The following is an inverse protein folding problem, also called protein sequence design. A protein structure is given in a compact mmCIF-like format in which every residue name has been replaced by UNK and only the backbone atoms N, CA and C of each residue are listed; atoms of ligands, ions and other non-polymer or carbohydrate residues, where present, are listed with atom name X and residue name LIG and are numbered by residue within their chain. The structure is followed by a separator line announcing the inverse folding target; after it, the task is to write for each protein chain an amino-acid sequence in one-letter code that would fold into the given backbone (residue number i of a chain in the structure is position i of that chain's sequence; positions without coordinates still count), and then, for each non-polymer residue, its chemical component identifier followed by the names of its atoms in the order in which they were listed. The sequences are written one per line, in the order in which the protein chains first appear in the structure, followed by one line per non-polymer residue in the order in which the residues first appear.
data_IF_587197359476
#
_entry.id   IF_587197359476
#
_cell.length_a   1.000
_cell.length_b   1.000
_cell.length_c   1.000
_cell.angle_alpha   90.00
_cell.angle_beta   90.00
_cell.angle_gamma   90.00
#
_symmetry.space_group_name_H-M   'P 1'
#
loop_
_entity.id
_entity.type
_entity.pdbx_description
1 polymer ?
#
# COMPACT_ATOMS: atom_id res chain seq x y z
N UNK A 1 4.52 33.26 -11.60
CA UNK A 1 3.55 31.75 -12.42
C UNK A 1 4.42 30.75 -12.49
N UNK A 2 6.08 31.21 -13.36
CA UNK A 2 6.84 30.30 -13.52
C UNK A 2 7.55 29.62 -12.46
N UNK A 3 7.75 30.46 -10.96
CA UNK A 3 8.32 30.36 -10.18
C UNK A 3 7.73 28.81 -9.31
N UNK A 4 6.55 29.43 -9.13
CA UNK A 4 5.73 28.21 -8.92
C UNK A 4 5.14 26.83 -9.38
N UNK A 5 5.40 27.02 -10.85
CA UNK A 5 5.80 25.35 -11.55
C UNK A 5 6.98 25.08 -11.21
N UNK A 6 8.41 25.37 -11.11
CA UNK A 6 9.23 25.25 -10.53
C UNK A 6 9.06 24.33 -9.18
N UNK A 7 8.40 24.63 -8.28
CA UNK A 7 8.46 24.07 -6.98
C UNK A 7 7.79 22.91 -7.05
N UNK A 8 6.55 22.87 -8.27
CA UNK A 8 5.66 21.48 -7.89
C UNK A 8 6.37 20.90 -8.97
N UNK A 9 7.23 21.00 -9.91
CA UNK A 9 8.42 20.36 -10.21
C UNK A 9 9.36 19.57 -9.16
N UNK A 10 9.73 20.19 -8.59
CA UNK A 10 10.34 19.79 -7.30
C UNK A 10 9.47 18.90 -6.19
N UNK A 11 8.55 18.86 -6.06
CA UNK A 11 7.24 18.19 -5.26
C UNK A 11 6.94 17.08 -6.13
N UNK A 12 7.07 16.98 -7.62
CA UNK A 12 6.52 16.12 -8.35
C UNK A 12 6.86 14.68 -7.77
N UNK A 13 7.83 14.30 -6.90
CA UNK A 13 8.51 13.54 -6.78
C UNK A 13 7.98 12.55 -5.96
N UNK A 14 7.48 11.85 -6.29
CA UNK A 14 6.38 11.27 -5.35
C UNK A 14 6.53 10.30 -4.20
N UNK A 15 6.41 9.97 -3.14
CA UNK A 15 6.95 9.19 -2.00
C UNK A 15 7.09 7.96 -2.67
N UNK A 16 6.18 7.75 -3.63
CA UNK A 16 6.35 5.65 -3.53
C UNK A 16 7.19 5.66 -5.14
N UNK A 17 8.12 7.13 -5.47
CA UNK A 17 8.80 6.60 -6.71
C UNK A 17 10.09 5.58 -6.45
N UNK A 18 9.82 4.81 -7.35
CA UNK A 18 10.86 3.52 -7.39
C UNK A 18 10.39 2.52 -6.49
N UNK A 19 8.97 2.62 -5.81
CA UNK A 19 8.95 1.08 -5.16
C UNK A 19 7.72 0.48 -5.81
N UNK A 20 8.03 -1.07 -5.53
CA UNK A 20 7.27 -2.21 -6.07
C UNK A 20 5.99 -2.29 -5.50
N UNK A 21 4.94 -1.80 -5.88
CA UNK A 21 4.01 -2.16 -5.18
C UNK A 21 2.72 -3.29 -5.86
N UNK A 22 2.24 -3.69 -4.65
CA UNK A 22 1.26 -5.35 -5.70
C UNK A 22 -0.01 -4.74 -4.60
N UNK A 23 -0.62 -4.62 -5.78
CA UNK A 23 -2.59 -4.42 -5.10
C UNK A 23 -2.85 -5.47 -5.31
N UNK A 24 -4.02 -6.26 -4.13
CA UNK A 24 -4.95 -7.00 -4.18
C UNK A 24 -6.14 -6.43 -4.24
N UNK A 25 -6.85 -6.88 -5.47
CA UNK A 25 -8.22 -6.13 -5.21
C UNK A 25 -8.42 -6.40 -6.92
N UNK A 26 -10.06 -5.86 -6.97
CA UNK A 26 -10.55 -6.04 -8.12
C UNK A 26 -10.23 -5.75 -9.71
N UNK A 27 -8.93 -6.42 -10.14
CA UNK A 27 -8.55 -5.52 -11.69
C UNK A 27 -9.39 -4.63 -12.27
N UNK A 28 -10.49 -4.92 -12.09
CA UNK A 28 -11.72 -3.61 -13.00
C UNK A 28 -11.81 -2.49 -11.87
N UNK A 29 -11.30 -2.47 -10.80
CA UNK A 29 -11.83 -1.49 -10.14
C UNK A 29 -10.01 -0.72 -10.74
N UNK A 30 -10.85 0.11 -11.57
CA UNK A 30 -9.69 1.28 -11.87
C UNK A 30 -9.20 2.32 -10.95
N UNK A 31 -10.24 2.76 -10.12
CA UNK A 31 -10.20 4.01 -9.49
C UNK A 31 -9.32 3.77 -8.61
N UNK A 32 -9.35 2.56 -8.02
CA UNK A 32 -8.44 2.03 -6.68
C UNK A 32 -7.13 2.13 -7.08
N UNK A 33 -6.92 1.27 -8.38
CA UNK A 33 -5.34 1.58 -8.96
C UNK A 33 -4.50 2.40 -9.65
N UNK A 34 -5.66 3.43 -10.10
CA UNK A 34 -5.22 5.31 -10.44
C UNK A 34 -4.79 5.79 -9.19
N UNK A 35 -5.79 5.52 -8.35
CA UNK A 35 -5.70 6.28 -7.12
C UNK A 35 -4.57 5.85 -6.01
N UNK A 36 -3.63 4.49 -6.32
CA UNK A 36 -2.09 3.90 -5.77
C UNK A 36 -1.25 4.76 -6.30
N UNK A 37 -1.54 4.34 -7.64
CA UNK A 37 -0.26 4.56 -8.66
C UNK A 37 -0.07 6.04 -8.79
N UNK A 38 -0.73 7.22 -8.31
CA UNK A 38 -0.57 8.10 -7.64
C UNK A 38 0.61 8.73 -7.66
N UNK A 39 1.08 7.83 -6.22
CA UNK A 39 2.43 7.90 -5.42
C UNK A 39 3.34 7.56 -6.23
N UNK A 40 3.77 7.09 -7.21
CA UNK A 40 4.91 6.79 -7.98
C UNK A 40 5.08 5.65 -7.74
N UNK A 41 4.31 4.68 -7.43
CA UNK A 41 4.69 3.51 -7.04
C UNK A 41 4.78 2.43 -8.56
N UNK A 42 5.74 1.51 -8.82
CA UNK A 42 4.95 0.41 -9.75
C UNK A 42 4.19 -0.39 -9.47
N UNK A 43 3.23 -0.26 -9.75
CA UNK A 43 1.89 -1.18 -9.41
C UNK A 43 1.80 -2.45 -10.41
N UNK A 44 1.59 -3.53 -9.43
CA UNK A 44 1.19 -4.90 -10.55
C UNK A 44 -0.06 -4.94 -9.58
N UNK A 45 -0.92 -5.27 -9.98
CA UNK A 45 -2.61 -5.55 -9.77
C UNK A 45 -2.75 -6.88 -9.84
N UNK A 46 -3.76 -7.80 -8.42
CA UNK A 46 -3.67 -9.31 -8.38
C UNK A 46 -5.08 -9.58 -8.08
N UNK A 47 -5.84 -10.21 -8.77
CA UNK A 47 -7.48 -9.90 -8.44
C UNK A 47 -7.39 -11.32 -7.07
N UNK A 48 -6.33 -12.61 -7.32
CA UNK A 48 -6.67 -13.39 -6.38
C UNK A 48 -5.88 -13.31 -5.55
N UNK A 49 -6.14 -14.04 -3.73
CA UNK A 49 -5.71 -13.64 -2.96
C UNK A 49 -4.50 -14.35 -2.49
N UNK A 50 -4.57 -15.97 -2.72
CA UNK A 50 -3.20 -16.65 -2.51
C UNK A 50 -1.89 -16.66 -3.33
N UNK A 51 -2.70 -16.17 -5.24
CA UNK A 51 -1.67 -15.51 -6.11
C UNK A 51 -1.30 -14.61 -5.41
N UNK A 52 -1.75 -13.64 -5.07
CA UNK A 52 -1.14 -11.92 -4.75
C UNK A 52 0.19 -12.41 -3.36
N UNK A 53 -0.48 -13.25 -2.26
CA UNK A 53 0.50 -13.77 -0.99
C UNK A 53 1.57 -14.22 -1.95
N UNK A 54 1.10 -15.27 -2.11
CA UNK A 54 2.17 -15.95 -3.02
C UNK A 54 3.56 -15.59 -3.43
N UNK A 55 3.20 -14.72 -4.35
CA UNK A 55 4.10 -13.25 -4.78
C UNK A 55 4.80 -12.58 -3.69
N UNK A 56 4.42 -12.46 -2.59
CA UNK A 56 5.46 -11.54 -1.53
C UNK A 56 5.87 -12.73 -0.87
N UNK A 57 5.59 -13.87 -0.77
CA UNK A 57 6.63 -14.95 -0.12
C UNK A 57 7.42 -15.23 -0.71
N UNK A 58 7.12 -15.15 -2.34
CA UNK A 58 8.30 -15.96 -3.01
C UNK A 58 9.72 -14.98 -3.44
N UNK A 59 9.40 -13.62 -3.25
CA UNK A 59 10.45 -12.71 -3.09
C UNK A 59 10.23 -11.18 -2.67
N UNK A 60 10.34 -11.67 -0.91
CA UNK A 60 9.32 -10.36 -0.26
C UNK A 60 10.30 -9.31 -0.61
N UNK A 61 11.51 -9.49 -0.57
CA UNK A 61 12.79 -8.31 -0.76
C UNK A 61 12.23 -7.32 -2.57
N UNK A 62 11.44 -8.17 -3.07
CA UNK A 62 11.53 -7.32 -4.81
C UNK A 62 10.31 -6.50 -4.27
N UNK A 63 9.44 -6.69 -2.77
CA UNK A 63 7.99 -5.45 -2.72
C UNK A 63 8.44 -4.51 -1.67
N UNK A 64 7.93 -2.92 -1.74
CA UNK A 64 7.99 -2.47 -1.03
C UNK A 64 6.57 -1.70 -0.44
N UNK A 65 5.65 -2.54 -0.60
CA UNK A 65 4.30 -2.06 -0.86
C UNK A 65 3.53 -2.91 -0.82
N UNK A 66 2.85 -3.73 0.06
CA UNK A 66 1.35 -4.50 0.06
C UNK A 66 0.15 -3.86 0.03
N UNK A 67 -1.16 -3.34 -1.07
CA UNK A 67 -2.21 -2.69 -0.41
C UNK A 67 -3.25 -3.92 -0.87
N UNK A 68 -4.36 -4.15 -0.03
CA UNK A 68 -5.43 -5.15 -0.42
C UNK A 68 -6.49 -4.76 -0.21
N UNK A 69 -6.97 -4.29 -0.56
CA UNK A 69 -8.82 -4.20 -0.79
C UNK A 69 -9.48 -5.42 -0.03
N UNK A 70 -9.62 -5.50 1.25
CA UNK A 70 -9.91 -6.80 2.23
C UNK A 70 -11.44 -6.87 1.45
N UNK A 71 -12.56 -6.10 1.21
CA UNK A 71 -13.77 -6.46 1.19
C UNK A 71 -13.68 -7.49 0.13
N UNK A 72 -13.20 -7.26 -1.05
CA UNK A 72 -12.81 -8.24 -1.99
C UNK A 72 -12.58 -9.81 -1.79
N UNK A 73 -12.14 -10.21 -0.60
CA UNK A 73 -11.38 -11.37 -0.74
C UNK A 73 -12.59 -11.78 0.98
N UNK A 74 -13.78 -11.49 1.25
CA UNK A 74 -14.12 -12.09 2.46
C UNK A 74 -13.82 -11.31 3.54
N UNK A 75 -13.68 -10.00 3.66
CA UNK A 75 -13.67 -8.69 4.51
C UNK A 75 -12.32 -8.70 5.71
N UNK A 76 -11.85 -7.82 6.46
CA UNK A 76 -10.77 -7.78 7.41
C UNK A 76 -10.30 -9.19 7.67
N UNK A 77 -11.30 -9.98 8.59
CA UNK A 77 -10.50 -10.63 9.31
C UNK A 77 -10.55 -11.82 8.58
N UNK A 78 -10.76 -12.30 6.90
CA UNK A 78 -10.47 -13.51 6.27
C UNK A 78 -8.93 -13.20 6.10
N UNK A 79 -9.03 -11.69 5.29
CA UNK A 79 -7.67 -11.22 4.97
C UNK A 79 -6.36 -11.14 5.93
N UNK A 80 -6.79 -10.88 7.15
CA UNK A 80 -5.39 -10.85 8.26
C UNK A 80 -5.37 -12.67 8.61
N UNK A 81 -6.10 -13.71 8.41
CA UNK A 81 -5.98 -14.83 8.70
C UNK A 81 -4.81 -15.33 7.44
N UNK A 82 -5.36 -14.67 6.57
CA UNK A 82 -4.48 -15.65 5.27
C UNK A 82 -2.63 -14.48 5.39
N UNK A 83 -2.91 -13.55 5.82
CA UNK A 83 -1.22 -12.60 6.10
C UNK A 83 -0.81 -13.30 7.43
N UNK A 84 -1.58 -14.16 8.28
CA UNK A 84 -1.34 -14.60 9.20
C UNK A 84 0.13 -16.03 9.20
N UNK A 85 -0.35 -16.49 7.45
CA UNK A 85 0.04 -17.46 7.43
C UNK A 85 1.95 -16.78 6.35
N UNK A 86 1.49 -16.21 6.01
CA UNK A 86 2.90 -15.87 6.13
C UNK A 86 4.55 -15.48 6.87
N UNK A 87 5.50 -15.78 5.96
CA UNK A 87 6.79 -16.14 6.80
C UNK A 87 6.80 -14.45 7.86
N UNK A 88 8.14 -14.45 8.44
CA UNK A 88 8.91 -13.50 8.82
C UNK A 88 9.06 -12.20 8.02
N UNK A 89 10.01 -12.51 6.73
CA UNK A 89 10.42 -11.79 6.01
C UNK A 89 9.31 -10.85 4.95
N UNK A 90 8.38 -12.17 4.74
CA UNK A 90 7.19 -11.16 4.14
C UNK A 90 6.62 -10.64 5.08
N UNK A 91 6.48 -10.59 6.01
CA UNK A 91 5.83 -9.49 6.95
C UNK A 91 6.59 -8.31 7.14
N UNK A 92 7.74 -8.31 6.52
CA UNK A 92 8.25 -7.10 6.80
C UNK A 92 7.94 -6.07 5.54
N UNK A 93 7.23 -6.53 4.74
CA UNK A 93 6.46 -5.91 3.67
C UNK A 93 5.56 -5.05 4.20
N UNK A 94 5.41 -3.41 4.15
CA UNK A 94 4.66 -2.41 4.60
C UNK A 94 3.39 -2.42 3.91
N UNK A 95 2.77 -2.96 4.74
CA UNK A 95 0.81 -3.34 4.33
C UNK A 95 -0.16 -2.44 4.68
N UNK A 96 -1.03 -2.32 3.60
CA UNK A 96 -1.97 -1.81 3.97
C UNK A 96 -3.36 -2.51 3.62
N UNK A 97 -4.05 -2.48 4.87
CA UNK A 97 -5.69 -3.12 4.52
C UNK A 97 -6.56 -2.03 4.36
N UNK A 98 -7.72 -2.21 3.55
CA UNK A 98 -8.80 -1.17 3.21
C UNK A 98 -9.99 -2.08 3.32
N UNK A 99 -10.49 -1.42 4.41
CA UNK A 99 -11.63 -2.25 4.56
C UNK A 99 -13.09 -1.57 5.09
N UNK A 100 -14.49 -1.93 4.73
CA UNK A 100 -15.28 -1.31 5.15
C UNK A 100 -15.75 -1.67 6.68
N UNK A 101 -14.92 -2.87 6.98
CA UNK A 101 -14.81 -3.19 8.24
C UNK A 101 -14.34 -2.40 9.37
N UNK A 102 -13.43 -1.59 9.23
CA UNK A 102 -12.69 -0.59 9.76
C UNK A 102 -13.16 0.02 10.70
N UNK A 103 -13.29 -0.05 11.63
CA UNK A 103 -14.53 1.43 12.72
C UNK A 103 -13.24 2.74 12.41
N UNK A 104 -12.05 2.78 12.52
CA UNK A 104 -10.87 4.15 11.87
C UNK A 104 -10.23 3.66 11.40
N UNK A 105 -9.35 4.60 10.79
CA UNK A 105 -7.86 4.35 10.30
C UNK A 105 -6.70 4.18 11.52
N UNK A 106 -6.31 3.68 11.39
CA UNK A 106 -5.00 3.04 12.05
C UNK A 106 -3.88 3.05 11.39
N UNK A 107 -2.44 4.07 12.41
CA UNK A 107 -1.74 4.27 11.84
C UNK A 107 -0.62 3.64 12.37
N UNK A 108 -0.09 2.69 13.01
CA UNK A 108 0.67 1.69 14.00
C UNK A 108 2.25 2.23 13.85
N UNK A 109 2.24 2.51 14.80
CA UNK A 109 4.20 2.60 15.20
C UNK A 109 4.91 1.37 14.61
N UNK A 110 4.73 0.20 14.72
CA UNK A 110 5.15 -0.83 14.91
C UNK A 110 5.03 -1.38 13.23
N UNK A 111 6.26 -0.99 12.61
CA UNK A 111 6.33 -1.38 11.00
C UNK A 111 5.97 -2.69 10.78
N UNK A 112 5.55 -3.65 11.31
CA UNK A 112 5.42 -5.40 11.04
C UNK A 112 3.54 -5.10 11.15
N UNK A 113 3.08 -4.16 11.86
CA UNK A 113 1.39 -4.12 11.88
C UNK A 113 1.16 -3.48 10.73
N UNK A 114 -0.11 -4.11 10.45
CA UNK A 114 -0.59 -2.92 9.20
C UNK A 114 -1.25 -1.41 9.35
N UNK A 115 -1.27 -0.64 8.41
CA UNK A 115 -1.79 0.29 8.46
C UNK A 115 -3.32 -0.04 8.13
N UNK A 116 -4.29 0.23 8.56
CA UNK A 116 -5.98 0.38 8.38
C UNK A 116 -6.38 1.33 8.09
N UNK A 117 -7.07 1.35 6.41
CA UNK A 117 -8.04 2.73 6.50
C UNK A 117 -9.40 2.28 6.27
N UNK A 118 -9.91 2.81 6.25
CA UNK A 118 -11.75 2.56 5.94
C UNK A 118 -12.02 2.71 4.99
N UNK A 119 -12.44 1.62 3.89
CA UNK A 119 -13.34 1.75 2.82
C UNK A 119 -14.75 2.71 2.88
N UNK A 120 -14.95 3.28 1.38
CA UNK A 120 -13.98 3.42 0.54
C UNK A 120 -13.08 4.38 0.87
N UNK A 121 -12.02 4.23 0.15
CA UNK A 121 -10.87 4.89 0.68
C UNK A 121 -10.77 6.05 0.27
N UNK A 122 -10.62 7.21 0.81
CA UNK A 122 -10.16 8.44 0.03
C UNK A 122 -9.12 8.82 -0.42
N UNK A 123 -8.49 9.52 -1.71
CA UNK A 123 -7.34 9.98 -2.13
C UNK A 123 -6.34 10.38 -0.78
N UNK A 124 -6.74 11.28 -0.09
CA UNK A 124 -6.41 11.70 1.35
C UNK A 124 -5.24 10.56 2.41
N UNK A 125 -6.76 10.33 2.54
CA UNK A 125 -6.31 8.70 3.30
C UNK A 125 -5.37 7.87 2.82
N UNK A 126 -5.03 7.58 1.43
CA UNK A 126 -4.48 6.71 0.35
C UNK A 126 -3.41 7.38 0.78
N UNK A 127 -3.02 8.74 0.86
CA UNK A 127 -2.05 9.14 0.59
C UNK A 127 -1.26 9.28 2.15
N UNK A 128 -1.98 9.32 2.86
CA UNK A 128 -1.48 9.12 4.69
C UNK A 128 -1.23 8.55 4.78
N UNK A 129 -1.74 7.18 4.49
CA UNK A 129 -1.17 5.49 4.27
C UNK A 129 0.43 5.18 3.78
N UNK A 130 -0.04 5.67 2.51
CA UNK A 130 1.24 5.25 1.96
C UNK A 130 2.35 6.04 2.39
N UNK A 131 2.09 7.16 2.84
CA UNK A 131 3.38 8.00 3.73
C UNK A 131 3.85 7.53 4.35
N UNK A 132 3.14 7.11 5.53
CA UNK A 132 3.20 6.20 6.71
C UNK A 132 4.09 4.84 6.67
N UNK A 133 3.22 4.33 5.29
CA UNK A 133 3.87 3.29 5.38
C UNK A 133 5.08 3.36 4.50
N UNK A 134 6.10 4.10 3.84
CA UNK A 134 7.06 4.45 3.34
C UNK A 134 8.05 5.33 4.33
N UNK A 135 7.38 5.49 5.03
CA UNK A 135 8.59 6.52 5.91
C UNK A 135 9.80 6.21 6.53
N UNK A 136 10.13 5.11 6.25
CA UNK A 136 11.36 4.63 6.93
C UNK A 136 12.32 4.98 5.14
N UNK A 137 11.55 4.50 4.56
CA UNK A 137 12.09 4.61 3.18
C UNK A 137 12.12 6.40 3.42
N UNK A 138 11.95 7.39 3.72
CA UNK A 138 11.62 8.46 3.21
C UNK A 138 12.97 9.27 4.08
N UNK A 139 13.08 8.91 4.68
CA UNK A 139 14.27 8.71 6.16
C UNK A 139 15.36 8.40 5.60
N UNK A 140 15.79 7.16 5.01
CA UNK A 140 16.80 6.98 4.34
C UNK A 140 17.24 7.42 3.24
N UNK A 141 16.25 8.14 2.35
CA UNK A 141 16.30 8.95 1.39
C UNK A 141 17.34 10.31 1.48
N UNK A 142 16.99 10.83 2.88
CA UNK A 142 17.11 11.87 3.25
C UNK A 142 18.51 12.24 3.94
N UNK A 143 18.87 10.93 4.48
CA UNK A 143 20.08 10.68 5.09
C UNK A 143 21.45 10.11 4.06
#
# INVERSE_FOLDING_TARGET
MQMFRMEDTRQASPVGWGVQALLLADPADEALAAGVARFGVRLTVEGELYAGLSAIADDPAEWGLLVMDCDRFGGLSTVQHALALLGEEARRVPTILISSGCAAQEFPEDRRAPIRLRGPVSLLALRVGIEHALRDRLVWRAA
#
